data_IF_323201554897
#
_entry.id   IF_323201554897
#
_cell.length_a   1.000
_cell.length_b   1.000
_cell.length_c   1.000
_cell.angle_alpha   90.00
_cell.angle_beta   90.00
_cell.angle_gamma   90.00
#
_symmetry.space_group_name_H-M   'P 1'
#
loop_
_entity.id
_entity.type
_entity.pdbx_description
1 polymer ?
#
# COMPACT_ATOMS: atom_id res chain seq x y z
N UNK A 1 -45.63 7.13 -58.15
CA UNK A 1 -45.79 5.76 -57.50
C UNK A 1 -44.29 5.40 -57.18
N UNK A 2 -44.22 4.51 -55.68
CA UNK A 2 -45.13 4.49 -54.73
C UNK A 2 -44.26 4.48 -53.59
N UNK A 3 -44.78 5.09 -52.18
CA UNK A 3 -44.84 4.88 -51.08
C UNK A 3 -43.37 4.98 -49.88
N UNK A 4 -43.41 5.49 -49.22
CA UNK A 4 -43.17 5.29 -47.82
C UNK A 4 -43.38 4.13 -46.92
N UNK A 5 -42.60 4.35 -45.61
CA UNK A 5 -42.87 3.70 -44.36
C UNK A 5 -42.03 2.45 -43.94
N UNK A 6 -41.48 2.22 -43.07
CA UNK A 6 -41.75 2.86 -41.38
C UNK A 6 -41.09 2.39 -40.79
N UNK A 7 -40.71 3.74 -39.40
CA UNK A 7 -40.10 3.69 -38.41
C UNK A 7 -40.06 2.70 -37.28
N UNK A 8 -39.38 1.52 -36.46
CA UNK A 8 -39.93 0.79 -35.12
C UNK A 8 -38.77 1.38 -34.89
N UNK A 9 -39.00 1.08 -33.16
CA UNK A 9 -38.26 1.78 -32.22
C UNK A 9 -37.91 0.04 -31.23
N UNK A 10 -36.66 -0.18 -30.61
CA UNK A 10 -36.37 -1.01 -29.06
C UNK A 10 -35.32 -0.43 -28.48
N UNK A 11 -35.41 -0.02 -27.38
CA UNK A 11 -34.57 -0.16 -26.17
C UNK A 11 -35.24 -1.10 -25.43
N UNK A 12 -34.59 -1.10 -24.29
CA UNK A 12 -34.25 -2.62 -23.54
C UNK A 12 -35.06 -2.85 -22.80
N UNK A 13 -34.62 -4.21 -21.96
CA UNK A 13 -34.29 -4.57 -20.37
C UNK A 13 -33.11 -5.31 -20.01
N UNK A 14 -32.70 -4.65 -19.24
CA UNK A 14 -32.55 -4.68 -17.62
C UNK A 14 -32.37 -5.98 -17.33
N UNK A 15 -31.21 -6.56 -17.03
CA UNK A 15 -30.89 -7.59 -15.26
C UNK A 15 -28.78 -7.58 -14.91
N UNK A 16 -29.08 -7.64 -13.58
CA UNK A 16 -27.78 -7.50 -12.83
C UNK A 16 -27.12 -8.53 -13.08
N UNK A 17 -25.93 -8.30 -12.80
CA UNK A 17 -25.11 -9.52 -12.52
C UNK A 17 -25.07 -10.70 -11.24
N UNK A 18 -25.24 -11.59 -11.17
CA UNK A 18 -24.71 -12.33 -9.94
C UNK A 18 -23.35 -13.13 -9.78
N UNK A 19 -22.79 -13.05 -8.68
CA UNK A 19 -21.94 -13.52 -7.98
C UNK A 19 -21.47 -14.87 -7.92
N UNK A 20 -20.21 -15.70 -8.21
CA UNK A 20 -19.66 -16.90 -7.90
C UNK A 20 -19.34 -17.95 -8.07
N UNK A 21 -19.09 -19.18 -8.91
CA UNK A 21 -18.07 -19.70 -7.64
C UNK A 21 -16.75 -20.16 -8.43
N UNK A 22 -15.85 -20.64 -8.06
CA UNK A 22 -14.34 -20.89 -8.02
C UNK A 22 -15.19 -22.47 -9.17
N UNK A 23 -13.91 -23.08 -10.21
CA UNK A 23 -13.30 -24.25 -10.28
C UNK A 23 -11.99 -24.39 -10.60
N UNK A 24 -10.91 -24.43 -9.32
CA UNK A 24 -9.52 -25.21 -8.98
C UNK A 24 -9.87 -26.29 -9.84
N UNK A 25 -9.20 -26.45 -10.71
CA UNK A 25 -8.85 -27.63 -11.54
C UNK A 25 -7.03 -27.80 -10.83
N UNK A 26 -6.42 -28.85 -9.79
CA UNK A 26 -5.55 -29.02 -9.89
C UNK A 26 -5.56 -30.39 -10.88
N UNK A 27 -4.37 -30.44 -11.10
CA UNK A 27 -3.75 -31.55 -11.63
C UNK A 27 -2.19 -31.90 -11.23
N UNK A 28 -2.19 -32.88 -10.58
CA UNK A 28 -0.87 -33.38 -10.19
C UNK A 28 -0.29 -34.31 -11.02
N UNK A 29 1.51 -34.84 -10.82
CA UNK A 29 1.88 -35.52 -11.46
C UNK A 29 3.02 -34.17 -12.38
N UNK A 30 4.04 -35.09 -12.32
CA UNK A 30 5.20 -36.08 -11.71
C UNK A 30 6.82 -35.51 -10.92
N UNK A 31 7.08 -35.83 -10.19
CA UNK A 31 8.76 -36.15 -9.40
C UNK A 31 9.15 -36.27 -10.86
N UNK A 32 10.87 -36.06 -10.50
CA UNK A 32 12.15 -37.12 -10.58
C UNK A 32 13.10 -35.78 -10.57
N UNK A 33 14.38 -35.92 -9.80
CA UNK A 33 15.57 -36.10 -10.05
C UNK A 33 16.01 -34.48 -9.53
N UNK A 34 16.51 -34.47 -8.75
CA UNK A 34 17.79 -33.79 -7.96
C UNK A 34 18.35 -34.66 -7.08
N UNK A 35 19.75 -35.29 -7.41
CA UNK A 35 20.69 -35.76 -6.90
C UNK A 35 21.58 -35.43 -5.72
N UNK A 36 21.15 -35.58 -4.60
CA UNK A 36 22.61 -35.61 -3.53
C UNK A 36 23.23 -36.07 -3.58
N UNK A 37 24.54 -35.79 -3.76
CA UNK A 37 25.47 -36.11 -3.33
C UNK A 37 26.75 -35.23 -2.89
N UNK A 38 26.98 -35.50 -1.52
CA UNK A 38 28.24 -35.47 -1.08
C UNK A 38 28.65 -36.46 0.54
N UNK A 39 29.27 -37.10 0.14
CA UNK A 39 29.96 -37.43 1.84
C UNK A 39 31.17 -37.20 1.29
N UNK A 40 32.31 -36.98 1.96
CA UNK A 40 33.09 -37.94 3.38
C UNK A 40 33.89 -37.21 4.27
N UNK A 41 34.09 -37.20 5.21
CA UNK A 41 34.51 -36.85 6.52
C UNK A 41 36.29 -37.28 6.34
N UNK A 42 36.73 -36.74 7.01
CA UNK A 42 38.11 -36.90 7.53
C UNK A 42 38.43 -36.63 9.13
N UNK A 43 38.83 -36.91 10.37
CA UNK A 43 38.66 -36.20 11.73
C UNK A 43 40.90 -36.04 11.79
N UNK A 44 41.03 -35.29 12.56
CA UNK A 44 42.28 -35.66 13.13
C UNK A 44 42.23 -34.65 14.42
N UNK A 45 42.24 -34.80 15.59
CA UNK A 45 43.19 -34.52 16.88
C UNK A 45 44.11 -33.41 16.96
N UNK A 46 43.98 -32.70 17.92
CA UNK A 46 44.83 -32.40 19.10
C UNK A 46 44.56 -31.39 20.01
N UNK A 47 45.40 -30.76 21.13
CA UNK A 47 44.24 -30.47 21.87
C UNK A 47 45.53 -29.09 22.09
N UNK A 48 44.86 -27.96 22.63
CA UNK A 48 45.40 -27.44 23.56
C UNK A 48 44.17 -27.26 24.77
N UNK A 49 44.60 -26.92 26.23
CA UNK A 49 44.30 -26.38 27.61
C UNK A 49 44.74 -24.74 28.02
N UNK A 50 44.15 -24.09 28.06
CA UNK A 50 44.97 -23.26 28.92
C UNK A 50 43.23 -22.44 29.24
N UNK A 51 43.49 -22.54 30.81
CA UNK A 51 42.46 -21.17 31.26
C UNK A 51 42.46 -20.18 31.62
N UNK A 52 42.11 -18.65 31.25
CA UNK A 52 42.13 -17.79 31.69
C UNK A 52 40.81 -17.32 32.69
N UNK A 53 40.62 -16.91 33.66
CA UNK A 53 39.27 -16.30 34.17
C UNK A 53 39.46 -15.12 34.47
N UNK A 54 38.38 -14.16 33.98
CA UNK A 54 38.19 -12.57 33.72
C UNK A 54 37.36 -12.45 33.70
N UNK A 55 36.38 -11.47 34.33
CA UNK A 55 35.45 -11.43 35.23
C UNK A 55 35.28 -9.70 34.01
N UNK A 56 34.07 -9.34 33.73
CA UNK A 56 33.28 -8.10 33.58
C UNK A 56 31.80 -8.27 32.87
N UNK A 57 30.83 -8.28 33.59
CA UNK A 57 29.45 -7.28 32.85
C UNK A 57 29.39 -7.07 31.18
N UNK A 58 28.43 -8.24 30.85
CA UNK A 58 27.75 -8.35 29.76
C UNK A 58 26.64 -7.75 30.19
N UNK A 59 26.14 -6.24 29.74
CA UNK A 59 25.18 -5.52 29.83
C UNK A 59 24.32 -6.05 28.70
N UNK A 60 23.48 -6.71 28.43
CA UNK A 60 22.71 -7.14 27.60
C UNK A 60 22.06 -6.61 27.42
N UNK A 61 22.29 -5.32 26.52
CA UNK A 61 22.18 -4.51 25.72
C UNK A 61 20.74 -4.92 24.91
N UNK A 62 19.62 -5.36 25.14
CA UNK A 62 18.13 -6.20 24.12
C UNK A 62 18.18 -4.72 23.37
N UNK A 63 19.04 -4.93 22.31
CA UNK A 63 18.35 -4.35 20.89
C UNK A 63 16.93 -4.93 20.37
N UNK A 64 15.86 -3.91 20.79
CA UNK A 64 14.67 -4.38 20.69
C UNK A 64 14.76 -4.66 18.71
N UNK A 65 15.07 -5.71 18.28
CA UNK A 65 14.51 -5.80 17.24
C UNK A 65 13.58 -5.59 16.17
N UNK A 66 13.59 -4.33 15.97
CA UNK A 66 12.27 -3.83 14.55
C UNK A 66 12.55 -5.04 14.09
N UNK A 67 11.00 -5.74 13.88
CA UNK A 67 10.82 -6.59 13.35
C UNK A 67 10.15 -6.03 11.68
N UNK A 68 11.57 -6.25 11.00
CA UNK A 68 11.59 -5.28 9.94
C UNK A 68 9.71 -5.22 8.68
N UNK A 69 9.17 -4.82 9.32
CA UNK A 69 7.94 -4.32 8.37
C UNK A 69 8.45 -3.59 7.26
N UNK A 70 8.22 -4.31 5.62
CA UNK A 70 8.98 -4.70 4.67
C UNK A 70 7.84 -2.76 4.35
N UNK A 71 8.63 -1.73 3.91
CA UNK A 71 7.47 -1.03 3.37
C UNK A 71 6.69 -0.94 2.20
N UNK A 72 7.11 -1.86 1.84
CA UNK A 72 6.66 -2.68 -0.20
C UNK A 72 6.55 -3.79 0.35
N UNK A 73 6.04 -4.47 -0.35
CA UNK A 73 5.91 -5.86 -1.33
C UNK A 73 5.46 -6.23 -2.84
N UNK A 74 6.64 -6.73 -3.06
CA UNK A 74 6.38 -6.82 -4.54
C UNK A 74 4.98 -7.70 -5.04
N UNK A 75 4.80 -7.65 -6.25
CA UNK A 75 3.28 -7.21 -7.14
C UNK A 75 3.46 -7.43 -8.44
N UNK A 76 2.97 -8.59 -8.57
CA UNK A 76 3.23 -8.99 -10.15
C UNK A 76 2.01 -7.97 -11.10
N UNK A 77 2.78 -6.78 -12.23
CA UNK A 77 2.19 -5.94 -12.72
C UNK A 77 0.54 -6.21 -13.37
N UNK A 78 0.55 -6.92 -13.67
CA UNK A 78 -0.94 -7.92 -13.72
C UNK A 78 -1.70 -7.88 -12.74
N UNK A 79 -1.49 -8.33 -11.93
CA UNK A 79 -2.32 -8.61 -10.47
C UNK A 79 -2.38 -6.86 -9.95
N UNK A 80 -1.57 -5.62 -10.72
CA UNK A 80 -2.48 -4.81 -10.36
C UNK A 80 -3.83 -4.55 -10.89
N UNK A 81 -4.57 -3.62 -9.93
CA UNK A 81 -5.63 -2.60 -10.49
C UNK A 81 -5.86 -1.00 -10.05
N UNK A 82 -6.85 -0.81 -11.08
CA UNK A 82 -7.72 1.01 -10.87
C UNK A 82 -7.57 1.32 -9.29
N UNK A 83 -7.23 1.99 -8.74
CA UNK A 83 -7.36 2.27 -7.23
C UNK A 83 -6.68 1.47 -6.65
N UNK A 84 -5.99 0.76 -7.10
CA UNK A 84 -4.80 0.24 -6.18
C UNK A 84 -3.38 1.00 -5.91
N UNK A 85 -2.60 0.62 -5.08
CA UNK A 85 -1.61 1.26 -5.18
C UNK A 85 -0.35 0.72 -5.92
N UNK A 86 0.89 1.73 -6.18
CA UNK A 86 2.22 0.97 -6.90
C UNK A 86 3.25 2.23 -6.53
N UNK A 87 4.13 1.59 -6.08
CA UNK A 87 5.73 2.51 -6.10
C UNK A 87 5.71 2.65 -7.59
N UNK A 88 6.47 4.41 -7.82
CA UNK A 88 6.66 4.33 -9.16
C UNK A 88 7.56 5.65 -8.74
N UNK A 89 8.74 5.29 -9.46
CA UNK A 89 9.82 6.47 -8.92
C UNK A 89 10.11 6.29 -7.86
N UNK A 90 10.18 5.26 -6.71
CA UNK A 90 10.28 5.37 -5.34
C UNK A 90 9.64 6.32 -4.66
N UNK A 91 8.27 6.41 -5.14
CA UNK A 91 7.09 6.95 -4.31
C UNK A 91 5.78 6.52 -4.51
N UNK A 92 5.14 6.53 -3.04
CA UNK A 92 3.75 5.80 -3.27
C UNK A 92 2.61 6.66 -4.32
N UNK A 93 2.11 5.71 -5.21
CA UNK A 93 1.23 6.36 -5.53
C UNK A 93 -0.09 5.74 -6.21
N UNK A 94 -0.65 6.21 -6.37
CA UNK A 94 -2.65 5.63 -6.19
C UNK A 94 -2.68 5.48 -7.87
N UNK A 95 -3.17 4.01 -8.60
CA UNK A 95 -3.15 4.12 -10.13
C UNK A 95 -4.44 4.52 -10.30
N UNK A 96 -4.80 5.91 -10.78
CA UNK A 96 -5.68 6.27 -11.55
C UNK A 96 -6.15 5.51 -12.86
N UNK A 97 -5.28 5.11 -13.65
CA UNK A 97 -5.78 4.81 -15.08
C UNK A 97 -4.53 3.78 -15.19
N UNK A 98 -5.04 2.72 -15.77
CA UNK A 98 -4.20 1.64 -16.06
C UNK A 98 -4.67 0.82 -17.98
N UNK A 99 -4.18 0.33 -19.01
CA UNK A 99 -4.28 0.44 -19.98
C UNK A 99 -3.21 -1.37 -20.25
N UNK A 100 -3.70 -1.73 -20.99
CA UNK A 100 -2.74 -3.52 -21.39
C UNK A 100 -2.52 -3.00 -22.60
N UNK A 101 -1.41 -3.05 -23.73
CA UNK A 101 -1.29 -3.11 -25.15
C UNK A 101 -0.52 -4.69 -24.93
N UNK A 102 -1.23 -5.36 -26.47
CA UNK A 102 -1.02 -6.15 -26.62
C UNK A 102 0.51 -6.41 -28.07
N UNK A 103 1.79 -6.75 -27.58
CA UNK A 103 2.75 -6.44 -28.61
C UNK A 103 2.87 -7.57 -29.67
N UNK A 104 1.33 -7.53 -30.41
CA UNK A 104 1.81 -8.56 -32.17
C UNK A 104 1.12 -9.94 -31.57
N UNK A 105 1.66 -11.21 -32.25
CA UNK A 105 1.05 -12.04 -32.26
C UNK A 105 1.71 -12.84 -31.11
N UNK A 106 2.95 -12.55 -31.17
CA UNK A 106 3.90 -13.47 -29.94
C UNK A 106 4.61 -12.89 -28.64
N UNK A 107 4.03 -11.34 -28.74
CA UNK A 107 4.64 -10.15 -27.56
C UNK A 107 4.29 -10.19 -26.32
N UNK A 108 4.61 -10.80 -25.16
CA UNK A 108 3.97 -9.95 -23.76
C UNK A 108 3.39 -9.06 -23.75
N UNK A 109 2.49 -9.03 -22.91
CA UNK A 109 1.55 -7.50 -22.75
C UNK A 109 2.51 -6.55 -21.96
N UNK A 110 2.50 -5.01 -22.40
CA UNK A 110 2.68 -4.16 -22.25
C UNK A 110 2.01 -3.65 -21.59
N UNK A 111 1.99 -3.12 -20.09
CA UNK A 111 0.86 -2.46 -19.21
C UNK A 111 1.83 -1.11 -18.98
N UNK A 112 0.57 -0.28 -18.94
CA UNK A 112 1.03 0.99 -19.03
C UNK A 112 0.01 2.29 -18.17
N UNK A 113 0.64 2.62 -16.52
CA UNK A 113 0.19 3.27 -15.73
C UNK A 113 0.19 4.64 -15.28
N UNK A 114 -0.63 4.92 -15.00
CA UNK A 114 -1.11 6.36 -14.55
C UNK A 114 -1.65 6.46 -13.61
N UNK A 115 -0.66 6.80 -12.46
CA UNK A 115 -0.52 7.37 -11.15
C UNK A 115 -0.78 8.30 -10.73
N UNK A 116 -1.24 8.66 -9.29
CA UNK A 116 -0.85 10.14 -8.67
C UNK A 116 -0.05 10.09 -7.55
N UNK A 117 0.57 10.08 -7.11
CA UNK A 117 1.89 10.77 -6.12
C UNK A 117 0.85 10.47 -4.27
N UNK A 118 0.02 9.96 -3.57
CA UNK A 118 -0.44 10.07 -2.57
C UNK A 118 0.09 11.66 -1.53
N UNK A 119 1.03 12.17 -1.59
CA UNK A 119 1.53 12.95 -1.01
C UNK A 119 1.67 14.27 -1.66
N UNK A 120 2.18 14.41 -2.67
CA UNK A 120 2.54 15.58 -3.47
C UNK A 120 1.19 15.76 -4.01
N UNK A 121 0.15 14.87 -4.46
CA UNK A 121 -0.27 15.02 -5.70
C UNK A 121 -0.40 15.23 -7.52
N UNK A 122 1.55 14.54 -7.62
CA UNK A 122 1.92 14.89 -8.85
C UNK A 122 1.60 13.51 -9.70
N UNK A 123 1.16 14.02 -11.08
CA UNK A 123 1.04 12.53 -11.78
C UNK A 123 2.37 11.74 -12.89
N UNK A 124 2.38 10.48 -12.26
CA UNK A 124 3.40 9.90 -12.46
C UNK A 124 3.20 8.71 -13.34
N UNK A 125 3.60 8.31 -14.47
CA UNK A 125 3.33 7.36 -15.68
C UNK A 125 4.60 6.18 -15.57
N UNK A 126 4.03 4.84 -15.48
CA UNK A 126 5.40 3.70 -15.82
C UNK A 126 4.69 3.19 -17.10
N UNK A 127 5.55 2.16 -17.40
CA UNK A 127 5.05 0.93 -19.07
C UNK A 127 6.50 -0.02 -18.21
N UNK A 128 5.50 -1.06 -17.99
CA UNK A 128 6.14 -1.95 -17.23
C UNK A 128 5.62 -3.26 -18.17
N UNK A 129 6.04 -4.41 -18.14
CA UNK A 129 6.19 -5.87 -18.92
C UNK A 129 4.94 -6.52 -18.06
N UNK A 130 3.82 -7.03 -18.47
CA UNK A 130 2.72 -7.62 -17.19
C UNK A 130 3.32 -8.59 -16.79
N UNK A 131 4.41 -8.59 -16.60
CA UNK A 131 5.46 -10.05 -15.94
C UNK A 131 6.23 -9.32 -15.22
N UNK A 132 6.22 -8.21 -15.47
CA UNK A 132 7.07 -7.81 -14.23
C UNK A 132 6.83 -7.24 -12.92
N UNK A 133 7.35 -8.17 -11.66
CA UNK A 133 7.12 -7.28 -10.65
C UNK A 133 7.34 -6.07 -9.76
N UNK A 134 6.11 -5.06 -9.62
CA UNK A 134 6.42 -4.15 -9.20
C UNK A 134 5.95 -3.99 -7.28
N UNK A 135 6.61 -2.88 -7.02
CA UNK A 135 6.89 -2.60 -5.62
C UNK A 135 5.28 -1.92 -5.60
N UNK A 136 4.72 -2.93 -4.17
CA UNK A 136 3.51 -1.96 -4.06
C UNK A 136 3.76 -1.28 -2.27
N UNK A 137 3.36 -0.08 -1.86
CA UNK A 137 3.67 0.48 -0.88
C UNK A 137 2.31 0.00 0.31
N UNK A 138 2.64 -0.72 1.34
CA UNK A 138 1.86 -0.74 2.82
C UNK A 138 1.19 0.21 2.89
N UNK A 139 0.12 0.65 2.48
CA UNK A 139 -0.76 2.37 3.18
C UNK A 139 -1.85 1.96 4.25
N UNK A 140 -1.19 2.60 5.13
CA UNK A 140 -1.95 2.02 6.46
C UNK A 140 -3.09 4.01 6.58
N UNK A 141 -4.22 3.76 6.87
CA UNK A 141 -5.02 4.83 7.16
C UNK A 141 -5.26 4.66 8.54
N UNK A 142 -5.04 6.03 9.68
CA UNK A 142 -5.54 5.70 11.06
C UNK A 142 -6.67 7.07 11.21
N UNK A 143 -7.51 7.13 12.02
CA UNK A 143 -8.39 7.74 12.45
C UNK A 143 -7.51 8.42 13.82
N UNK A 144 -7.52 9.72 13.75
CA UNK A 144 -7.64 10.43 14.72
C UNK A 144 -8.18 11.29 15.38
N UNK A 145 -8.25 11.67 16.72
CA UNK A 145 -8.80 12.79 17.41
C UNK A 145 -8.02 14.26 17.11
N UNK A 146 -8.55 15.32 16.29
CA UNK A 146 -8.06 16.22 16.94
C UNK A 146 -8.06 16.76 17.95
N UNK A 147 -7.08 17.34 19.22
CA UNK A 147 -6.86 18.05 20.34
C UNK A 147 -6.81 19.52 19.92
N UNK A 148 -6.18 19.66 19.31
CA UNK A 148 -5.38 20.73 18.94
C UNK A 148 -4.51 21.56 17.76
N UNK A 149 -4.23 22.55 17.08
CA UNK A 149 -3.49 23.18 16.37
C UNK A 149 -2.14 23.92 16.83
N UNK A 150 -1.24 23.50 16.86
CA UNK A 150 -0.08 24.25 17.43
C UNK A 150 0.24 25.43 16.36
N UNK A 151 0.36 26.74 17.09
CA UNK A 151 0.91 27.59 16.41
C UNK A 151 1.87 28.11 15.28
N UNK A 152 2.92 27.15 15.69
CA UNK A 152 3.49 26.61 14.48
C UNK A 152 3.50 25.71 12.98
N UNK A 153 2.03 25.22 13.20
CA UNK A 153 1.11 24.22 12.17
C UNK A 153 1.34 22.74 12.65
N UNK A 154 1.53 22.67 13.51
CA UNK A 154 1.48 21.08 13.99
C UNK A 154 0.08 20.54 14.75
N UNK A 155 -0.68 19.39 14.29
CA UNK A 155 -1.52 19.09 14.35
C UNK A 155 -1.25 18.45 15.55
N UNK A 156 -2.06 18.16 16.84
CA UNK A 156 -1.76 18.24 18.12
C UNK A 156 -3.36 16.88 17.79
N UNK A 157 -3.01 15.34 18.04
CA UNK A 157 -3.46 14.29 17.84
C UNK A 157 -3.69 13.40 18.57
N UNK A 158 -4.75 12.55 19.03
CA UNK A 158 -5.05 11.36 19.88
C UNK A 158 -5.59 10.13 18.92
N UNK A 159 -4.57 9.12 19.53
CA UNK A 159 -5.36 7.83 18.87
C UNK A 159 -6.49 7.21 19.78
N UNK A 160 -7.33 5.93 19.18
CA UNK A 160 -8.06 5.81 20.32
C UNK A 160 -7.75 4.82 21.62
N UNK A 161 -6.34 4.14 21.56
CA UNK A 161 -5.61 3.97 22.60
C UNK A 161 -4.75 4.98 23.37
N UNK A 162 -5.68 6.11 23.06
CA UNK A 162 -4.91 6.92 24.33
C UNK A 162 -3.13 7.62 24.09
N UNK A 163 -2.64 7.25 22.89
CA UNK A 163 -1.35 7.97 22.62
C UNK A 163 -1.87 9.24 21.80
N UNK A 164 -0.97 10.27 22.36
CA UNK A 164 -0.90 11.31 21.67
C UNK A 164 0.38 11.65 20.48
N UNK A 165 -0.01 12.57 19.69
CA UNK A 165 0.92 12.39 17.94
C UNK A 165 0.84 14.09 17.79
N UNK A 166 2.24 14.34 17.94
CA UNK A 166 2.52 16.18 17.40
C UNK A 166 3.08 16.18 16.32
N UNK A 167 3.83 14.86 15.34
CA UNK A 167 4.55 15.24 13.93
C UNK A 167 3.94 15.49 13.12
N UNK A 168 3.09 15.22 12.82
CA UNK A 168 1.90 15.52 11.85
C UNK A 168 1.81 17.63 11.22
N UNK A 169 1.92 17.88 10.20
CA UNK A 169 1.76 19.05 10.24
C UNK A 169 0.13 19.25 9.13
N UNK A 170 -0.34 20.46 9.53
CA UNK A 170 -1.17 20.83 8.69
C UNK A 170 -0.95 20.52 7.11
N UNK A 171 -1.75 20.03 6.32
CA UNK A 171 -1.28 19.40 5.05
C UNK A 171 -2.13 21.31 4.10
N UNK A 172 -1.38 21.14 3.13
CA UNK A 172 -1.78 22.51 2.30
C UNK A 172 -3.10 22.02 1.27
N UNK A 173 -3.80 23.00 1.15
CA UNK A 173 -5.19 23.20 0.27
C UNK A 173 -6.42 22.74 0.86
N UNK A 174 -7.52 21.97 -0.03
CA UNK A 174 -8.76 21.31 0.54
C UNK A 174 -8.61 20.65 2.07
N UNK A 175 -7.86 19.66 2.61
CA UNK A 175 -7.87 19.16 3.66
C UNK A 175 -7.57 20.10 5.02
N UNK A 176 -6.06 20.90 4.48
CA UNK A 176 -6.02 21.96 5.56
C UNK A 176 -7.18 22.95 5.87
N UNK A 177 -7.67 23.50 4.76
CA UNK A 177 -8.83 24.26 4.89
C UNK A 177 -9.96 24.00 5.52
N UNK A 178 -10.10 22.74 5.58
CA UNK A 178 -11.17 21.86 5.98
C UNK A 178 -10.88 21.84 6.98
N UNK A 179 -10.24 21.25 7.69
CA UNK A 179 -9.61 21.22 9.00
C UNK A 179 -9.44 22.49 10.00
N UNK A 180 -9.47 23.80 9.56
CA UNK A 180 -8.92 25.22 9.89
C UNK A 180 -10.62 25.42 10.11
N UNK A 181 -11.67 24.97 9.18
CA UNK A 181 -12.79 25.74 9.03
C UNK A 181 -13.64 24.90 10.11
N UNK A 182 -13.22 23.39 10.15
CA UNK A 182 -14.38 22.47 11.33
C UNK A 182 -13.89 22.99 13.15
N UNK A 183 -12.17 23.10 12.91
CA UNK A 183 -11.85 23.47 14.01
C UNK A 183 -12.08 24.95 14.72
N UNK A 184 -11.39 25.74 13.63
CA UNK A 184 -11.50 27.14 14.45
C UNK A 184 -12.76 27.96 14.55
N UNK A 185 -13.35 27.70 13.03
CA UNK A 185 -14.42 28.30 12.97
C UNK A 185 -15.74 27.72 13.38
N UNK A 186 -16.00 26.49 13.61
CA UNK A 186 -17.37 25.73 13.93
C UNK A 186 -16.89 25.01 15.01
N UNK A 187 -15.87 25.56 16.13
CA UNK A 187 -15.06 25.10 17.34
C UNK A 187 -16.22 23.17 17.31
N UNK A 188 -16.04 22.52 16.34
CA UNK A 188 -16.42 21.08 16.47
C UNK A 188 -15.37 19.99 16.45
N UNK A 189 -15.74 19.35 17.38
CA UNK A 189 -14.82 18.09 17.19
C UNK A 189 -14.71 17.35 15.92
N UNK A 190 -13.22 17.29 15.58
CA UNK A 190 -12.57 16.71 14.17
C UNK A 190 -12.08 15.47 14.55
N UNK A 191 -12.24 14.65 13.59
CA UNK A 191 -11.16 13.56 13.75
C UNK A 191 -10.68 13.60 12.25
N UNK A 192 -9.39 13.48 11.98
CA UNK A 192 -8.65 13.68 10.96
C UNK A 192 -7.76 12.30 10.84
N UNK A 193 -8.08 11.80 9.31
CA UNK A 193 -7.40 11.00 8.73
C UNK A 193 -6.14 11.12 8.58
N UNK A 194 -4.85 10.91 8.87
CA UNK A 194 -3.56 9.99 8.81
C UNK A 194 -3.10 8.99 7.70
N UNK A 195 -2.96 9.27 6.42
CA UNK A 195 -2.26 8.22 5.56
C UNK A 195 -0.63 7.87 6.20
N UNK A 196 -0.33 7.04 6.17
CA UNK A 196 0.99 6.65 6.52
C UNK A 196 1.29 5.94 5.34
N UNK A 197 2.77 5.97 4.68
CA UNK A 197 3.01 4.81 3.90
C UNK A 197 4.45 5.01 3.62
N UNK A 198 5.78 3.92 3.02
CA UNK A 198 6.76 4.03 3.28
C UNK A 198 7.63 5.15 4.07
N UNK A 199 7.31 5.27 5.46
CA UNK A 199 7.70 6.17 6.45
C UNK A 199 7.55 7.41 6.01
N UNK A 200 6.33 8.11 5.03
CA UNK A 200 5.94 9.46 5.19
C UNK A 200 4.72 9.14 6.01
N UNK A 201 4.15 10.18 6.26
CA UNK A 201 2.91 10.46 6.79
C UNK A 201 2.47 12.09 6.55
N UNK A 202 0.85 11.95 6.28
CA UNK A 202 0.14 13.42 5.94
C UNK A 202 -1.68 12.74 5.93
N UNK A 203 -1.90 13.97 7.02
CA UNK A 203 -3.12 14.24 6.82
C UNK A 203 -4.29 14.03 5.50
N UNK A 204 -4.59 13.56 5.28
CA UNK A 204 -5.13 13.06 3.87
C UNK A 204 -7.11 13.90 4.08
N UNK A 205 -7.81 13.88 5.13
CA UNK A 205 -9.06 14.53 4.91
C UNK A 205 -9.38 14.16 6.20
N UNK A 206 -10.25 15.07 6.88
CA UNK A 206 -10.89 15.37 8.25
C UNK A 206 -12.68 15.64 8.09
N UNK A 207 -13.18 15.12 9.08
CA UNK A 207 -14.56 14.96 9.28
C UNK A 207 -14.82 15.21 10.89
N UNK A 208 -16.30 15.75 10.54
CA UNK A 208 -16.67 15.69 12.26
C UNK A 208 -16.69 14.93 12.97
N UNK A 209 -16.62 14.76 14.33
CA UNK A 209 -16.64 13.58 15.17
C UNK A 209 -18.21 13.28 15.17
N UNK A 210 -18.23 11.88 15.54
CA UNK A 210 -19.92 11.58 15.67
C UNK A 210 -20.12 11.70 17.14
N UNK A 211 -21.13 12.30 17.22
CA UNK A 211 -21.40 13.25 18.31
C UNK A 211 -22.51 11.67 18.95
N UNK A 212 -21.65 11.15 20.31
CA UNK A 212 -22.04 10.19 21.04
C UNK A 212 -23.53 10.59 21.07
N UNK A 213 -24.69 9.96 20.90
CA UNK A 213 -25.93 10.01 20.77
C UNK A 213 -26.30 9.63 22.62
#
# INVERSE_FOLDING_TARGET
MEMARVFSISTPPSSLPCLLQQHFSLDSHSLHHFNLFFPHLIPDHTANMSADPNDAQHEHTFESADAGASATFPMQCSALRKNGHVVIKNRPCKIVDMSTSKTGKHGHAKVHLVAIDIFTGKKLEDLSPSTHNMEVPNVSRREYQLLDITDDGFLSLMSDDGSTKDDVKVPEGEAGDKINKLFREEEKDTNVIILTAMGEEACIDAKEAPKGS
#
